data_IF_443495251267
#
_entry.id   IF_443495251267
#
_cell.length_a   1.000
_cell.length_b   1.000
_cell.length_c   1.000
_cell.angle_alpha   90.00
_cell.angle_beta   90.00
_cell.angle_gamma   90.00
#
_symmetry.space_group_name_H-M   'P 1'
#
loop_
_entity.id
_entity.type
_entity.pdbx_description
1 polymer ?
#
# COMPACT_ATOMS: atom_id res chain seq x y z
N UNK A 1 -39.29 -57.13 -31.56
CA UNK A 1 -39.29 -57.71 -30.39
C UNK A 1 -40.59 -56.87 -29.74
N UNK A 2 -41.76 -57.43 -30.12
CA UNK A 2 -43.12 -56.78 -29.47
C UNK A 2 -43.07 -57.36 -28.46
N UNK A 3 -43.74 -56.39 -27.32
CA UNK A 3 -43.97 -56.81 -26.03
C UNK A 3 -43.27 -55.99 -24.82
N UNK A 4 -42.11 -55.34 -25.08
CA UNK A 4 -41.24 -54.64 -24.23
C UNK A 4 -42.02 -53.34 -23.51
N UNK A 5 -42.26 -53.28 -21.76
CA UNK A 5 -43.11 -52.02 -21.78
C UNK A 5 -42.10 -50.72 -21.15
N UNK A 6 -43.15 -49.90 -21.45
CA UNK A 6 -42.17 -48.55 -21.50
C UNK A 6 -42.56 -47.67 -20.32
N UNK A 7 -41.84 -46.71 -19.19
CA UNK A 7 -42.79 -45.83 -18.63
C UNK A 7 -41.67 -44.56 -18.29
N UNK A 8 -41.80 -43.79 -18.78
CA UNK A 8 -41.43 -41.95 -18.67
C UNK A 8 -41.98 -41.32 -17.68
N UNK A 9 -41.01 -41.18 -16.51
CA UNK A 9 -41.30 -40.12 -15.85
C UNK A 9 -40.97 -38.76 -16.03
N UNK A 10 -41.66 -37.66 -16.07
CA UNK A 10 -40.97 -36.38 -16.62
C UNK A 10 -39.94 -35.86 -15.68
N UNK A 11 -39.35 -35.33 -15.86
CA UNK A 11 -38.28 -34.99 -15.30
C UNK A 11 -38.72 -33.51 -14.81
N UNK A 12 -38.28 -33.09 -13.55
CA UNK A 12 -37.89 -32.12 -13.07
C UNK A 12 -37.01 -31.27 -13.53
N UNK A 13 -37.43 -29.96 -14.01
CA UNK A 13 -36.47 -29.12 -14.63
C UNK A 13 -36.39 -27.54 -14.30
N UNK A 14 -35.22 -27.78 -14.07
CA UNK A 14 -35.28 -26.37 -13.23
C UNK A 14 -35.85 -24.65 -13.51
N UNK A 15 -37.04 -24.14 -13.21
CA UNK A 15 -37.41 -22.96 -13.62
C UNK A 15 -39.16 -23.79 -14.97
N UNK A 16 -39.02 -24.47 -14.75
CA UNK A 16 -40.14 -25.17 -15.75
C UNK A 16 -40.85 -26.02 -14.95
N UNK A 17 -42.38 -26.10 -15.53
CA UNK A 17 -43.15 -27.14 -15.23
C UNK A 17 -43.74 -27.99 -16.45
N UNK A 18 -43.88 -29.36 -15.89
CA UNK A 18 -44.18 -30.29 -16.69
C UNK A 18 -46.15 -29.85 -16.98
N UNK A 19 -46.40 -29.78 -18.22
CA UNK A 19 -47.46 -29.78 -18.93
C UNK A 19 -48.34 -30.85 -19.55
N UNK A 20 -47.73 -31.54 -20.46
CA UNK A 20 -48.45 -32.78 -21.23
C UNK A 20 -47.10 -33.80 -21.83
N UNK A 21 -47.68 -34.55 -22.42
CA UNK A 21 -46.86 -36.03 -23.26
C UNK A 21 -47.67 -35.92 -24.51
N UNK A 22 -47.02 -35.98 -25.75
CA UNK A 22 -47.98 -36.62 -26.84
C UNK A 22 -48.55 -37.45 -26.57
N UNK A 23 -48.35 -38.48 -25.72
CA UNK A 23 -48.85 -39.98 -25.94
C UNK A 23 -49.11 -40.72 -24.36
N UNK A 24 -49.33 -41.75 -24.46
CA UNK A 24 -49.39 -42.06 -23.12
C UNK A 24 -48.48 -42.24 -22.49
N UNK A 25 -47.57 -42.22 -21.14
CA UNK A 25 -46.14 -41.96 -20.37
C UNK A 25 -45.80 -43.48 -20.25
N UNK A 26 -46.86 -44.58 -20.38
CA UNK A 26 -46.81 -46.35 -20.03
C UNK A 26 -47.08 -46.86 -20.98
N UNK A 27 -46.54 -48.00 -21.28
CA UNK A 27 -47.36 -48.83 -22.25
C UNK A 27 -46.63 -49.98 -23.01
N UNK A 28 -46.94 -50.91 -24.10
CA UNK A 28 -46.04 -51.30 -24.45
C UNK A 28 -45.63 -51.08 -26.21
N UNK A 29 -44.43 -50.94 -26.20
CA UNK A 29 -43.46 -50.85 -27.43
C UNK A 29 -43.73 -51.80 -28.77
N UNK A 30 -44.36 -51.13 -29.72
CA UNK A 30 -44.64 -51.56 -31.00
C UNK A 30 -44.10 -50.89 -32.15
N UNK A 31 -42.55 -51.59 -32.12
CA UNK A 31 -41.96 -50.90 -33.17
C UNK A 31 -41.53 -49.37 -32.72
N UNK A 32 -41.14 -48.10 -33.66
CA UNK A 32 -40.04 -47.11 -33.05
C UNK A 32 -41.14 -46.11 -31.95
N UNK A 33 -41.20 -45.86 -30.96
CA UNK A 33 -42.42 -44.56 -30.64
C UNK A 33 -41.29 -43.50 -30.29
N UNK A 34 -42.25 -42.23 -30.25
CA UNK A 34 -41.74 -40.88 -30.36
C UNK A 34 -42.39 -40.33 -29.19
N UNK A 35 -42.01 -39.81 -28.15
CA UNK A 35 -42.97 -39.37 -27.00
C UNK A 35 -42.45 -37.91 -26.49
N UNK A 36 -43.09 -36.83 -26.91
CA UNK A 36 -42.64 -35.65 -26.89
C UNK A 36 -43.53 -35.17 -25.40
N UNK A 37 -42.28 -34.65 -24.55
CA UNK A 37 -42.55 -34.32 -23.30
C UNK A 37 -42.79 -31.92 -23.55
N UNK A 38 -44.05 -31.58 -23.06
CA UNK A 38 -43.71 -30.00 -23.41
C UNK A 38 -43.97 -29.51 -22.02
N UNK A 39 -43.23 -28.78 -21.89
CA UNK A 39 -43.02 -28.22 -20.14
C UNK A 39 -42.58 -26.62 -20.62
N UNK A 40 -43.58 -25.56 -19.60
CA UNK A 40 -43.48 -24.51 -19.81
C UNK A 40 -42.89 -23.47 -18.76
N UNK A 41 -42.12 -22.27 -19.27
CA UNK A 41 -41.63 -22.02 -18.35
C UNK A 41 -42.24 -21.37 -16.93
N UNK A 42 -41.80 -21.75 -15.72
CA UNK A 42 -42.56 -21.94 -14.27
C UNK A 42 -41.48 -20.85 -13.63
N UNK A 43 -41.01 -20.17 -12.92
CA UNK A 43 -40.10 -19.74 -12.49
C UNK A 43 -41.01 -19.16 -11.13
N UNK A 44 -40.20 -19.01 -10.00
CA UNK A 44 -40.43 -19.38 -8.64
C UNK A 44 -39.95 -17.75 -7.69
N UNK A 45 -40.55 -16.62 -8.25
CA UNK A 45 -40.11 -15.28 -7.73
C UNK A 45 -40.74 -14.53 -6.39
N UNK A 46 -40.54 -15.91 -5.45
CA UNK A 46 -41.27 -15.18 -4.17
C UNK A 46 -39.99 -14.69 -3.54
N UNK A 47 -38.70 -14.98 -3.32
CA UNK A 47 -38.05 -14.31 -2.95
C UNK A 47 -37.58 -13.06 -3.05
N UNK A 48 -37.49 -13.27 -4.62
CA UNK A 48 -37.58 -11.88 -5.22
C UNK A 48 -38.53 -10.83 -5.02
N UNK A 49 -39.54 -11.21 -5.09
CA UNK A 49 -40.55 -10.40 -4.93
C UNK A 49 -40.51 -9.81 -3.09
N UNK A 50 -40.37 -10.57 -1.98
CA UNK A 50 -39.96 -10.08 -0.71
C UNK A 50 -39.48 -9.09 -0.36
N UNK A 51 -38.18 -9.43 -1.52
CA UNK A 51 -37.10 -8.45 -1.09
C UNK A 51 -37.61 -7.17 -2.34
N UNK A 52 -38.13 -7.15 -3.14
CA UNK A 52 -39.07 -5.76 -3.52
C UNK A 52 -39.62 -4.87 -2.82
N UNK A 53 -40.68 -5.68 -1.99
CA UNK A 53 -41.43 -5.29 -0.73
C UNK A 53 -40.67 -4.28 0.28
N UNK A 54 -39.43 -5.00 0.37
CA UNK A 54 -38.72 -4.57 1.19
C UNK A 54 -37.40 -3.49 1.07
N UNK A 55 -38.21 -2.01 0.24
CA UNK A 55 -37.12 -1.18 -0.28
C UNK A 55 -36.35 -0.10 0.69
N UNK A 56 -34.90 0.01 0.80
CA UNK A 56 -34.42 0.58 1.69
C UNK A 56 -35.08 1.88 1.18
N UNK A 57 -35.26 2.75 2.49
CA UNK A 57 -35.03 4.37 2.47
C UNK A 57 -33.76 5.12 2.20
N UNK A 58 -33.79 5.72 1.24
CA UNK A 58 -32.55 6.55 0.81
C UNK A 58 -31.83 7.17 2.18
N UNK A 59 -32.71 7.97 2.98
CA UNK A 59 -32.62 8.95 4.11
C UNK A 59 -32.06 7.98 5.14
N UNK A 60 -31.93 6.68 5.28
CA UNK A 60 -31.54 6.28 5.77
C UNK A 60 -29.93 5.59 5.95
N UNK A 61 -29.29 5.79 4.76
CA UNK A 61 -27.86 5.10 4.23
C UNK A 61 -26.62 6.78 3.70
N UNK A 62 -26.05 6.47 3.72
CA UNK A 62 -24.96 7.24 3.20
C UNK A 62 -25.10 7.67 1.70
N UNK A 63 -25.54 8.79 1.47
CA UNK A 63 -25.99 9.09 -0.07
C UNK A 63 -24.67 8.46 -1.08
N UNK A 64 -23.88 8.32 -0.77
CA UNK A 64 -23.16 7.76 -2.01
C UNK A 64 -22.95 6.24 -2.11
N UNK A 65 -23.57 5.64 -1.31
CA UNK A 65 -23.56 4.05 -1.25
C UNK A 65 -25.19 4.00 -1.89
N UNK A 66 -25.80 4.76 -1.85
CA UNK A 66 -27.39 4.23 -2.40
C UNK A 66 -26.90 3.92 -3.58
N UNK A 67 -26.73 4.60 -4.70
CA UNK A 67 -26.89 4.54 -6.13
C UNK A 67 -26.75 3.27 -6.53
N UNK A 68 -25.69 2.28 -6.05
CA UNK A 68 -25.22 0.76 -6.54
C UNK A 68 -26.89 -0.22 -6.28
N UNK A 69 -26.99 0.16 -5.04
CA UNK A 69 -28.56 -0.65 -4.66
C UNK A 69 -29.67 -0.10 -5.50
N UNK A 70 -30.02 0.89 -5.78
CA UNK A 70 -31.05 1.59 -6.51
C UNK A 70 -31.50 0.95 -8.18
N UNK A 71 -29.94 0.93 -8.49
CA UNK A 71 -30.25 0.57 -9.68
C UNK A 71 -30.14 -1.20 -9.93
N UNK A 72 -29.85 -1.68 -8.42
CA UNK A 72 -29.89 -3.22 -8.42
C UNK A 72 -31.39 -3.97 -8.21
N UNK A 73 -31.93 -2.52 -7.71
CA UNK A 73 -33.58 -2.60 -6.96
C UNK A 73 -34.10 -2.26 -8.38
N UNK A 74 -33.97 -1.42 -9.49
CA UNK A 74 -34.93 -1.50 -10.75
C UNK A 74 -34.50 -2.42 -11.69
N UNK A 75 -33.18 -3.31 -11.56
CA UNK A 75 -33.31 -3.99 -12.09
C UNK A 75 -33.78 -5.70 -11.63
N UNK A 76 -34.04 -5.82 -10.35
CA UNK A 76 -35.04 -7.08 -9.46
C UNK A 76 -36.67 -6.49 -9.95
N UNK A 77 -36.99 -4.60 -10.66
CA UNK A 77 -38.03 -5.27 -10.41
C UNK A 77 -38.68 -5.34 -11.82
N UNK A 78 -37.68 -5.19 -13.03
CA UNK A 78 -37.78 -5.44 -14.25
C UNK A 78 -37.96 -6.87 -14.50
N UNK A 79 -37.23 -7.48 -13.54
CA UNK A 79 -37.17 -9.23 -13.76
C UNK A 79 -38.26 -9.57 -12.82
N UNK A 80 -38.87 -9.29 -12.27
CA UNK A 80 -39.98 -9.23 -11.40
C UNK A 80 -41.36 -9.46 -12.57
N UNK A 81 -41.22 -8.18 -13.17
CA UNK A 81 -42.63 -8.27 -13.90
C UNK A 81 -42.22 -8.64 -15.23
N UNK A 82 -41.30 -9.47 -15.62
CA UNK A 82 -41.11 -10.10 -16.65
C UNK A 82 -41.70 -11.71 -16.79
N UNK A 83 -42.92 -11.53 -17.27
CA UNK A 83 -43.29 -13.10 -17.67
C UNK A 83 -42.26 -13.92 -18.13
N UNK A 84 -41.88 -13.63 -18.76
CA UNK A 84 -40.67 -14.47 -19.49
C UNK A 84 -39.06 -14.76 -18.93
N UNK A 85 -39.44 -14.54 -17.83
CA UNK A 85 -37.72 -14.40 -16.82
C UNK A 85 -37.64 -16.26 -16.69
N UNK A 86 -36.61 -16.20 -17.06
CA UNK A 86 -36.06 -17.52 -16.85
C UNK A 86 -36.30 -17.67 -14.96
N UNK A 87 -35.91 -18.61 -14.36
CA UNK A 87 -35.36 -18.90 -12.80
C UNK A 87 -34.10 -18.38 -13.22
N UNK A 88 -33.32 -19.19 -13.67
CA UNK A 88 -32.06 -18.05 -13.64
C UNK A 88 -31.79 -16.77 -13.51
N UNK A 89 -32.21 -16.18 -14.69
CA UNK A 89 -32.74 -14.37 -14.35
C UNK A 89 -33.11 -13.74 -12.82
N UNK A 90 -34.42 -14.73 -12.39
CA UNK A 90 -34.93 -14.50 -11.25
C UNK A 90 -33.89 -14.44 -10.10
N UNK A 91 -32.90 -15.48 -9.91
CA UNK A 91 -32.17 -15.96 -9.07
C UNK A 91 -30.76 -14.82 -9.27
N UNK A 92 -30.48 -14.41 -9.67
CA UNK A 92 -29.26 -13.42 -10.62
C UNK A 92 -29.74 -12.05 -9.80
N UNK A 93 -31.40 -11.79 -10.68
CA UNK A 93 -31.73 -10.38 -9.62
C UNK A 93 -31.96 -10.41 -8.19
N UNK A 94 -32.25 -11.06 -7.62
CA UNK A 94 -32.07 -11.61 -6.12
C UNK A 94 -30.88 -11.41 -5.65
N UNK A 95 -29.94 -12.11 -6.25
CA UNK A 95 -28.10 -11.93 -5.33
C UNK A 95 -28.02 -10.93 -5.66
N UNK A 96 -28.27 -10.13 -6.81
CA UNK A 96 -27.52 -8.57 -7.09
C UNK A 96 -28.53 -8.12 -6.01
N UNK A 97 -29.54 -7.72 -5.75
CA UNK A 97 -30.60 -6.82 -4.98
C UNK A 97 -29.68 -7.21 -3.83
N UNK A 98 -29.37 -8.36 -3.30
CA UNK A 98 -28.91 -8.98 -1.55
C UNK A 98 -27.79 -8.12 -1.49
N UNK A 99 -26.98 -8.41 -2.70
CA UNK A 99 -25.47 -8.34 -2.59
C UNK A 99 -25.36 -5.98 -2.20
N UNK A 100 -25.96 -5.70 -3.37
CA UNK A 100 -25.73 -3.93 -3.45
C UNK A 100 -26.82 -3.85 -1.96
N UNK A 101 -27.60 -4.42 -2.12
CA UNK A 101 -27.92 -4.14 -0.01
C UNK A 101 -27.35 -4.13 1.09
N UNK A 102 -26.32 -4.98 1.36
CA UNK A 102 -25.72 -5.21 1.79
C UNK A 102 -24.41 -4.41 2.31
N UNK A 103 -24.10 -3.54 0.93
CA UNK A 103 -23.34 -2.62 0.54
C UNK A 103 -23.93 -1.24 1.37
N UNK A 104 -24.83 -1.26 1.15
CA UNK A 104 -25.39 0.06 1.65
C UNK A 104 -24.87 0.30 3.72
N UNK A 105 -24.28 1.89 3.82
CA UNK A 105 -24.14 1.83 4.73
C UNK A 105 -24.51 2.93 5.57
N UNK A 106 -25.18 2.85 6.95
CA UNK A 106 -26.15 3.47 7.29
C UNK A 106 -25.99 4.87 7.73
N UNK A 107 -26.85 5.81 7.67
CA UNK A 107 -25.91 7.29 7.99
C UNK A 107 -25.64 7.43 9.30
N UNK A 108 -26.01 6.56 9.95
CA UNK A 108 -25.23 6.81 11.31
C UNK A 108 -23.80 6.78 11.65
N UNK A 109 -23.68 5.75 10.19
CA UNK A 109 -21.81 5.80 10.15
C UNK A 109 -21.12 6.74 9.18
N UNK A 110 -21.70 7.80 8.62
CA UNK A 110 -21.69 8.96 8.04
C UNK A 110 -20.01 9.30 8.26
N UNK A 111 -19.76 9.82 9.94
CA UNK A 111 -18.39 10.64 10.01
C UNK A 111 -17.27 9.17 9.45
N UNK A 112 -17.52 8.57 9.71
CA UNK A 112 -16.73 6.83 9.49
C UNK A 112 -16.41 6.58 7.96
N UNK A 113 -17.26 6.73 7.44
CA UNK A 113 -17.31 6.82 6.05
C UNK A 113 -16.52 7.44 5.19
N UNK A 114 -16.34 9.20 5.57
CA UNK A 114 -16.23 10.12 5.12
C UNK A 114 -13.96 9.69 5.29
N UNK A 115 -14.01 9.23 6.81
CA UNK A 115 -12.84 9.17 7.43
C UNK A 115 -12.20 8.16 6.41
N UNK A 116 -12.47 7.34 6.36
CA UNK A 116 -12.12 5.63 5.10
C UNK A 116 -12.13 6.26 3.82
N UNK A 117 -12.81 6.97 3.31
CA UNK A 117 -13.01 7.24 2.19
C UNK A 117 -12.26 8.63 1.89
N UNK A 118 -11.74 9.34 2.56
CA UNK A 118 -10.78 10.63 2.37
C UNK A 118 -9.24 10.14 3.11
N UNK A 119 -9.33 8.63 3.31
CA UNK A 119 -8.07 8.39 3.97
C UNK A 119 -6.53 8.28 3.05
N UNK A 120 -5.25 9.11 3.83
CA UNK A 120 -4.25 8.96 2.82
C UNK A 120 -3.85 7.31 2.57
N UNK A 121 -4.01 7.06 1.39
CA UNK A 121 -3.48 5.67 0.35
C UNK A 121 -2.51 4.92 0.29
N UNK A 122 -1.18 6.31 0.06
CA UNK A 122 -0.07 6.24 -0.51
C UNK A 122 1.38 6.57 0.66
N UNK A 123 1.93 5.57 1.39
CA UNK A 123 2.90 6.08 1.94
C UNK A 123 3.55 7.64 2.08
N UNK A 124 4.19 7.88 1.20
CA UNK A 124 5.00 9.20 0.17
C UNK A 124 5.88 8.98 1.56
N UNK A 125 6.51 10.40 2.50
CA UNK A 125 7.12 10.79 3.09
C UNK A 125 6.68 10.21 4.47
N UNK A 126 5.34 9.26 4.80
CA UNK A 126 5.24 8.95 6.24
C UNK A 126 6.59 8.25 6.53
N UNK A 127 6.86 7.69 7.78
CA UNK A 127 7.41 6.16 8.45
C UNK A 127 6.67 5.31 8.20
N UNK A 128 6.93 3.85 8.22
CA UNK A 128 6.63 3.01 7.62
C UNK A 128 5.73 2.53 8.91
N UNK A 129 6.37 2.92 10.30
CA UNK A 129 5.50 2.18 11.28
C UNK A 129 4.48 3.14 11.78
N UNK A 130 4.57 4.70 11.68
CA UNK A 130 3.21 5.55 11.54
C UNK A 130 2.14 5.51 10.28
N UNK A 131 3.16 4.98 9.22
CA UNK A 131 1.77 4.90 8.34
C UNK A 131 1.02 3.83 8.33
N UNK A 132 1.44 2.44 8.86
CA UNK A 132 0.99 1.30 9.16
C UNK A 132 0.31 1.37 10.27
N UNK A 133 0.39 2.08 11.38
CA UNK A 133 -0.93 1.78 12.44
C UNK A 133 -1.99 2.92 11.58
N UNK A 134 -1.72 4.04 11.10
CA UNK A 134 -2.87 4.61 10.47
C UNK A 134 -3.91 3.80 9.69
N UNK A 135 -3.20 3.38 8.73
CA UNK A 135 -3.97 2.55 7.92
C UNK A 135 -4.92 1.22 8.35
N UNK A 136 -3.79 0.51 9.37
CA UNK A 136 -4.60 -0.43 10.23
C UNK A 136 -5.88 0.10 11.34
N UNK A 137 -6.20 1.39 11.39
CA UNK A 137 -6.89 2.14 11.82
C UNK A 137 -7.95 2.69 10.83
N UNK A 138 -7.91 2.34 9.58
CA UNK A 138 -8.65 2.68 8.56
C UNK A 138 -9.27 1.39 7.78
N UNK A 139 -8.10 0.42 7.90
CA UNK A 139 -8.85 -0.65 7.85
C UNK A 139 -10.00 -1.63 8.60
N UNK A 140 -9.92 -0.87 9.65
CA UNK A 140 -10.44 -1.47 11.16
C UNK A 140 -11.55 -0.80 10.93
N UNK A 141 -11.58 0.67 10.36
CA UNK A 141 -12.81 1.46 10.58
C UNK A 141 -13.87 1.10 9.02
N UNK A 142 -12.78 0.82 7.96
CA UNK A 142 -13.66 -0.27 6.99
C UNK A 142 -14.52 -1.01 6.84
N UNK A 143 -13.63 -2.27 7.56
CA UNK A 143 -14.31 -3.35 7.75
C UNK A 143 -16.51 -3.12 8.73
N UNK A 144 -16.14 -1.66 9.63
CA UNK A 144 -17.56 -1.87 10.46
C UNK A 144 -18.43 -0.64 9.81
N UNK A 145 -17.99 -0.56 8.37
CA UNK A 145 -19.25 0.12 7.73
C UNK A 145 -20.23 -0.84 7.04
N UNK A 146 -20.55 -2.01 6.96
CA UNK A 146 -21.52 -2.77 6.60
C UNK A 146 -21.85 -4.13 7.62
N UNK A 147 -21.07 -3.64 8.63
CA UNK A 147 -20.89 -4.71 9.73
C UNK A 147 -21.85 -4.23 10.57
N UNK A 148 -22.99 -4.90 10.83
CA UNK A 148 -23.97 -4.91 12.02
C UNK A 148 -23.05 -4.62 13.93
N UNK A 149 -23.32 -3.19 14.49
CA UNK A 149 -22.54 -2.99 15.95
C UNK A 149 -23.19 -1.74 16.36
N UNK A 150 -22.19 -1.80 17.49
CA UNK A 150 -22.51 -0.04 18.42
C UNK A 150 -22.65 0.81 18.32
N UNK A 151 -22.80 1.81 18.34
CA UNK A 151 -22.58 2.86 18.54
C UNK A 151 -20.45 3.30 19.17
N UNK A 152 -21.11 2.93 19.88
CA UNK A 152 -19.28 2.97 20.84
C UNK A 152 -18.29 1.99 20.05
N UNK A 153 -18.34 1.42 19.11
CA UNK A 153 -17.62 0.29 18.56
C UNK A 153 -17.06 1.50 17.38
N UNK A 154 -18.21 2.10 16.72
CA UNK A 154 -18.24 2.96 15.53
C UNK A 154 -17.24 4.26 16.38
N UNK A 155 -17.91 4.92 17.32
CA UNK A 155 -17.12 6.02 17.84
C UNK A 155 -15.21 5.68 18.42
N UNK A 156 -15.21 4.34 18.61
CA UNK A 156 -13.59 3.72 18.83
C UNK A 156 -13.36 3.89 17.91
N UNK A 157 -13.31 3.30 16.68
CA UNK A 157 -12.90 3.40 15.32
C UNK A 157 -12.64 4.75 14.74
N UNK A 158 -13.65 5.58 14.78
CA UNK A 158 -13.47 7.15 14.52
C UNK A 158 -12.27 7.96 15.18
N UNK A 159 -12.08 7.57 16.84
CA UNK A 159 -10.94 7.93 17.48
C UNK A 159 -9.64 7.66 17.33
N UNK A 160 -9.56 6.01 16.98
CA UNK A 160 -8.39 5.60 16.49
C UNK A 160 -8.28 6.13 15.46
N UNK A 161 -8.52 6.20 14.15
CA UNK A 161 -8.13 6.78 13.15
C UNK A 161 -7.96 8.40 13.61
N UNK A 162 -8.47 9.03 13.59
CA UNK A 162 -7.81 10.48 14.37
C UNK A 162 -6.60 10.10 15.10
N UNK A 163 -6.30 9.67 15.82
CA UNK A 163 -5.13 9.39 16.94
C UNK A 163 -3.95 8.85 15.93
N UNK A 164 -4.20 7.90 15.46
CA UNK A 164 -3.15 7.26 14.31
C UNK A 164 -2.75 8.53 13.14
N UNK A 165 -3.97 9.17 12.67
CA UNK A 165 -3.80 10.28 11.86
C UNK A 165 -2.76 11.64 12.55
N UNK A 166 -3.01 11.90 13.77
CA UNK A 166 -2.30 13.11 14.23
C UNK A 166 -0.48 12.41 14.55
N UNK A 167 -0.63 11.31 15.08
CA UNK A 167 0.32 10.71 15.15
C UNK A 167 1.56 9.81 13.91
N UNK A 168 0.89 10.52 12.90
CA UNK A 168 1.85 9.98 11.74
C UNK A 168 2.86 11.16 11.48
N UNK A 169 4.43 10.57 11.79
CA UNK A 169 5.88 10.87 11.50
C UNK A 169 6.53 11.36 10.29
N UNK A 170 6.76 11.53 10.06
CA UNK A 170 7.78 11.89 8.50
C UNK A 170 8.92 10.94 8.57
N UNK A 171 9.52 9.95 7.70
CA UNK A 171 10.67 9.44 7.93
C UNK A 171 11.51 10.10 7.44
N UNK A 172 12.61 9.37 8.57
CA UNK A 172 14.12 9.94 8.70
C UNK A 172 14.52 10.89 7.55
N UNK A 173 15.24 12.01 7.81
CA UNK A 173 15.92 12.56 6.44
C UNK A 173 16.39 11.83 5.22
N UNK A 174 17.34 11.15 5.84
CA UNK A 174 18.33 11.03 5.56
C UNK A 174 18.69 9.05 5.76
N UNK A 175 18.51 8.12 5.18
CA UNK A 175 18.53 6.47 5.22
C UNK A 175 19.98 6.07 4.70
N UNK A 176 20.22 5.81 5.24
CA UNK A 176 22.08 4.92 5.11
C UNK A 176 21.80 3.30 4.80
N UNK A 177 22.29 2.55 3.32
CA UNK A 177 22.14 1.69 3.45
C UNK A 177 23.35 0.94 2.38
N UNK A 178 23.52 -0.59 2.50
CA UNK A 178 24.88 -0.97 1.79
C UNK A 178 24.48 -2.16 1.42
N UNK A 179 25.02 -3.18 0.39
CA UNK A 179 25.27 -4.32 0.30
C UNK A 179 26.58 -5.28 0.89
N UNK A 180 27.31 -4.42 1.78
CA UNK A 180 28.38 -5.18 2.49
C UNK A 180 27.70 -5.45 3.56
N UNK A 181 28.09 -6.77 3.52
CA UNK A 181 27.39 -7.36 4.87
C UNK A 181 28.09 -6.65 5.97
N UNK A 182 27.60 -6.45 7.36
CA UNK A 182 28.28 -6.15 8.19
C UNK A 182 28.94 -6.92 9.25
N UNK A 183 30.50 -6.32 9.98
CA UNK A 183 31.20 -6.95 10.71
C UNK A 183 30.03 -6.70 12.50
N UNK A 184 29.76 -7.83 12.99
CA UNK A 184 28.99 -7.61 14.26
C UNK A 184 28.33 -6.37 14.45
N UNK A 185 27.98 -5.64 15.52
CA UNK A 185 27.24 -4.08 15.06
C UNK A 185 27.39 -3.09 14.78
N UNK A 186 28.72 -2.70 13.93
CA UNK A 186 29.21 -1.93 13.38
C UNK A 186 28.17 -1.69 12.34
N UNK A 187 26.93 -0.92 12.27
CA UNK A 187 25.81 -1.06 11.10
C UNK A 187 26.13 0.02 10.61
N UNK A 188 25.35 0.39 9.76
CA UNK A 188 25.66 1.70 8.58
C UNK A 188 25.11 2.25 8.61
N UNK A 189 24.06 2.67 9.65
CA UNK A 189 23.85 3.64 10.47
C UNK A 189 24.91 4.43 11.24
N UNK A 190 25.60 4.03 11.70
CA UNK A 190 26.88 5.05 12.19
C UNK A 190 27.62 5.43 11.39
N UNK A 191 27.43 5.38 9.74
CA UNK A 191 27.52 6.85 9.03
C UNK A 191 27.02 7.94 9.16
N UNK A 192 26.14 8.51 9.67
CA UNK A 192 25.22 9.69 9.54
C UNK A 192 24.55 9.62 11.01
N UNK A 193 25.34 9.32 12.28
CA UNK A 193 25.06 9.46 13.01
C UNK A 193 25.39 10.63 14.24
N UNK A 194 26.16 11.53 13.75
CA UNK A 194 27.15 12.41 13.82
C UNK A 194 28.51 11.96 14.93
N UNK A 195 28.50 10.93 14.85
CA UNK A 195 29.86 10.83 15.89
C UNK A 195 31.24 9.97 14.88
N UNK A 196 31.86 10.87 14.78
CA UNK A 196 32.86 10.33 14.06
C UNK A 196 33.71 8.95 14.53
N UNK A 197 33.95 8.90 16.03
CA UNK A 197 33.86 7.56 16.31
C UNK A 197 33.29 6.22 16.37
N UNK A 198 32.34 6.12 16.48
CA UNK A 198 31.60 5.11 15.41
C UNK A 198 31.82 5.08 14.01
N UNK A 199 31.73 3.40 13.51
CA UNK A 199 31.78 3.21 12.28
C UNK A 199 30.73 2.13 11.66
N UNK A 200 30.87 2.55 10.57
CA UNK A 200 30.45 1.18 9.80
C UNK A 200 31.87 0.16 9.86
N UNK A 201 31.78 -0.88 9.40
CA UNK A 201 32.98 -1.72 9.60
C UNK A 201 32.34 -3.11 8.60
N UNK A 202 32.89 -3.62 7.33
CA UNK A 202 32.46 -4.71 6.21
C UNK A 202 32.74 -5.72 6.93
N UNK A 203 32.28 -6.58 6.50
CA UNK A 203 32.50 -8.10 7.11
C UNK A 203 33.37 -8.91 5.64
N UNK A 204 34.09 -8.59 4.79
CA UNK A 204 34.41 -8.98 3.47
C UNK A 204 35.52 -8.07 2.81
N UNK A 205 35.91 -8.69 1.76
CA UNK A 205 37.20 -7.67 1.52
C UNK A 205 36.56 -6.64 0.46
N UNK A 206 36.70 -5.71 -0.30
CA UNK A 206 36.44 -4.62 -1.23
C UNK A 206 36.74 -5.10 -2.38
N UNK A 207 35.38 -4.95 -3.05
CA UNK A 207 35.21 -5.44 -4.41
C UNK A 207 34.58 -4.68 -5.15
N UNK A 208 34.82 -4.56 -6.81
CA UNK A 208 33.49 -3.84 -7.24
C UNK A 208 32.67 -4.19 -7.34
N UNK A 209 31.62 -2.78 -7.09
CA UNK A 209 30.17 -2.83 -6.85
C UNK A 209 29.43 -3.36 -5.79
N UNK A 210 30.31 -2.99 -4.43
CA UNK A 210 30.20 -2.55 -3.11
C UNK A 210 29.89 -1.20 -3.26
N UNK A 211 28.82 -0.63 -2.21
CA UNK A 211 28.37 0.43 -2.54
C UNK A 211 28.07 0.77 -0.84
N UNK A 212 27.63 1.86 -0.75
CA UNK A 212 26.97 2.56 0.14
C UNK A 212 26.17 4.15 -0.46
N UNK A 213 25.30 3.77 -0.20
CA UNK A 213 23.71 4.67 -0.28
C UNK A 213 23.10 5.50 0.48
N UNK A 214 23.11 6.57 0.53
CA UNK A 214 22.17 7.44 1.24
C UNK A 214 21.19 8.32 0.41
N UNK A 215 20.13 7.80 0.98
CA UNK A 215 18.82 8.52 0.03
C UNK A 215 18.11 9.01 1.12
N UNK A 216 18.10 10.54 0.06
CA UNK A 216 17.40 11.85 0.91
C UNK A 216 15.88 11.40 0.95
N UNK A 217 14.81 12.06 1.86
CA UNK A 217 13.42 11.92 1.80
C UNK A 217 13.44 12.77 0.29
N UNK A 218 13.49 13.68 0.09
CA UNK A 218 12.73 14.54 -0.70
C UNK A 218 14.11 15.39 -1.36
N UNK A 219 14.44 15.75 -2.50
CA UNK A 219 15.57 16.45 -3.41
C UNK A 219 15.86 17.79 -3.05
N UNK A 220 17.46 17.84 -2.74
CA UNK A 220 18.23 18.60 -1.81
C UNK A 220 19.15 19.42 -3.19
N UNK A 221 19.64 20.86 -3.14
CA UNK A 221 20.39 21.25 -3.81
C UNK A 221 22.11 21.09 -2.50
N UNK A 222 22.69 19.72 -3.39
CA UNK A 222 23.72 19.77 -2.68
C UNK A 222 24.86 20.13 -3.11
N UNK A 223 25.89 20.45 -1.88
CA UNK A 223 26.56 21.42 -1.77
C UNK A 223 27.96 21.29 -1.20
N UNK A 224 27.74 20.20 -0.49
CA UNK A 224 29.11 19.38 -0.18
C UNK A 224 28.66 18.03 -0.29
N UNK A 225 30.03 17.26 0.07
CA UNK A 225 29.85 16.10 0.95
C UNK A 225 31.22 15.60 1.51
N UNK A 226 30.82 15.67 2.80
CA UNK A 226 32.28 15.08 3.98
C UNK A 226 32.37 13.74 4.11
N UNK A 227 33.40 12.81 4.12
CA UNK A 227 33.48 11.31 3.95
C UNK A 227 34.69 11.16 5.47
N UNK A 228 34.53 10.73 6.21
CA UNK A 228 35.48 10.38 7.25
C UNK A 228 35.54 9.06 7.60
N UNK A 229 36.96 8.62 7.95
CA UNK A 229 37.30 7.16 7.50
C UNK A 229 38.93 6.65 8.40
N UNK A 230 38.42 5.24 8.75
CA UNK A 230 39.77 5.02 9.68
C UNK A 230 39.96 6.12 10.72
N UNK A 231 38.97 6.50 11.62
CA UNK A 231 38.79 7.21 12.83
C UNK A 231 38.41 6.06 14.01
N UNK A 232 39.10 6.65 15.51
CA UNK A 232 38.66 5.24 16.50
C UNK A 232 38.95 6.67 17.76
N UNK A 233 38.79 6.00 18.88
CA UNK A 233 38.85 6.52 20.20
C UNK A 233 40.03 7.40 20.58
N UNK A 234 41.15 7.55 19.55
CA UNK A 234 42.13 7.85 19.97
C UNK A 234 42.62 8.80 18.34
N UNK A 235 41.55 9.12 17.94
CA UNK A 235 41.34 9.90 16.34
C UNK A 235 42.00 8.77 15.17
N UNK A 236 43.11 9.43 13.90
CA UNK A 236 43.08 8.52 12.89
C UNK A 236 43.92 7.34 12.91
N UNK A 237 43.54 6.48 12.60
CA UNK A 237 44.71 5.10 12.26
C UNK A 237 44.71 4.71 10.96
N UNK A 238 46.23 4.97 10.94
CA UNK A 238 46.77 4.59 9.47
C UNK A 238 46.86 3.00 9.11
N UNK A 239 46.44 2.47 10.44
CA UNK A 239 46.35 0.84 9.84
C UNK A 239 44.82 0.40 9.48
N UNK A 240 44.08 1.32 9.59
CA UNK A 240 42.54 0.99 9.80
C UNK A 240 42.44 0.83 7.98
N UNK A 241 41.12 -0.16 8.16
CA UNK A 241 40.44 -0.58 7.33
C UNK A 241 39.58 -0.09 6.34
N UNK A 242 40.21 0.97 5.88
CA UNK A 242 39.82 2.23 5.04
C UNK A 242 39.18 1.68 3.76
N UNK A 243 38.61 2.63 2.59
CA UNK A 243 38.24 2.36 1.52
C UNK A 243 39.26 2.45 0.49
N UNK A 244 40.20 1.63 -0.25
CA UNK A 244 41.04 1.84 -1.67
C UNK A 244 41.00 2.84 -2.78
N UNK A 245 39.78 2.44 -3.18
CA UNK A 245 39.38 3.02 -4.33
C UNK A 245 37.53 2.91 -4.62
N UNK A 246 37.29 4.12 -4.83
CA UNK A 246 35.43 4.11 -5.29
C UNK A 246 35.26 5.66 -5.88
N UNK A 247 34.45 5.31 -6.43
CA UNK A 247 33.69 6.90 -6.62
C UNK A 247 32.65 6.92 -6.41
N UNK A 248 32.60 8.60 -6.03
CA UNK A 248 31.43 9.36 -5.37
C UNK A 248 30.28 9.74 -6.06
N UNK A 249 29.06 9.13 -6.32
CA UNK A 249 28.23 9.45 -6.84
C UNK A 249 26.82 10.47 -6.67
N UNK A 250 26.25 10.95 -6.94
CA UNK A 250 25.01 11.73 -7.32
C UNK A 250 24.06 11.15 -7.88
N UNK A 251 22.76 11.25 -7.25
CA UNK A 251 21.56 11.31 -8.54
C UNK A 251 20.26 11.37 -7.96
N UNK A 252 19.82 12.28 -8.86
CA UNK A 252 18.20 12.57 -8.32
C UNK A 252 17.31 11.56 -8.88
N UNK A 253 16.93 10.69 -9.83
CA UNK A 253 16.33 9.60 -9.81
C UNK A 253 16.95 8.01 -9.41
N UNK A 254 17.87 8.15 -8.79
CA UNK A 254 18.49 6.72 -8.77
C UNK A 254 18.96 5.86 -9.66
N UNK A 255 19.01 6.26 -10.85
CA UNK A 255 19.46 5.16 -12.24
C UNK A 255 20.85 6.05 -12.87
N UNK A 256 20.69 7.59 -13.02
CA UNK A 256 21.22 8.28 -13.57
C UNK A 256 22.28 9.01 -12.73
N UNK A 257 23.05 8.30 -12.78
CA UNK A 257 24.34 8.81 -11.76
C UNK A 257 25.35 9.50 -12.79
N UNK A 258 25.72 10.55 -11.40
CA UNK A 258 27.49 11.18 -12.01
C UNK A 258 28.25 11.08 -10.84
N UNK A 259 29.21 11.38 -11.47
CA UNK A 259 30.63 10.87 -10.06
C UNK A 259 31.22 12.20 -9.90
N UNK A 260 31.14 12.67 -8.91
CA UNK A 260 31.20 14.05 -8.15
C UNK A 260 32.81 14.00 -7.54
N UNK A 261 33.28 12.89 -7.26
CA UNK A 261 35.05 12.70 -6.70
C UNK A 261 35.24 10.93 -7.00
N UNK A 262 36.26 11.02 -5.88
CA UNK A 262 37.06 9.98 -5.86
C UNK A 262 37.20 9.37 -4.16
N UNK A 263 37.04 8.47 -3.85
CA UNK A 263 37.92 8.27 -2.50
C UNK A 263 38.96 7.30 -2.47
N UNK A 264 40.21 7.35 -2.87
CA UNK A 264 41.11 6.57 -3.04
C UNK A 264 42.47 6.31 -1.55
N UNK A 265 41.80 6.42 -0.53
CA UNK A 265 42.66 5.93 0.72
C UNK A 265 42.65 7.46 1.92
N UNK A 266 41.91 7.68 1.56
CA UNK A 266 41.65 9.42 2.81
C UNK A 266 41.32 9.41 4.09
N UNK A 267 41.83 9.67 4.75
CA UNK A 267 40.89 9.73 5.91
C UNK A 267 40.11 10.39 6.41
N UNK A 268 39.87 11.44 5.66
CA UNK A 268 38.77 12.14 5.09
C UNK A 268 38.92 13.35 4.00
N UNK A 269 37.94 12.91 3.04
CA UNK A 269 37.87 13.66 1.97
C UNK A 269 36.85 14.66 1.69
N UNK A 270 36.74 15.29 1.23
CA UNK A 270 35.65 17.01 1.22
C UNK A 270 35.69 17.12 -0.02
N UNK A 271 34.39 17.01 -0.72
CA UNK A 271 33.93 17.18 -2.18
C UNK A 271 32.66 18.34 -2.34
N UNK A 272 33.13 19.35 -2.89
CA UNK A 272 32.37 20.65 -3.02
C UNK A 272 31.62 20.08 -4.99
N UNK A 273 30.22 19.95 -4.29
CA UNK A 273 29.25 19.48 -5.44
C UNK A 273 28.92 20.69 -6.28
N UNK A 274 28.93 21.53 -5.72
CA UNK A 274 28.48 23.06 -6.13
C UNK A 274 26.66 23.21 -6.42
N UNK A 275 25.99 22.84 -5.55
CA UNK A 275 24.37 22.73 -5.81
C UNK A 275 23.80 21.99 -6.96
N UNK A 276 23.91 20.76 -7.20
CA UNK A 276 23.94 19.71 -7.33
C UNK A 276 22.07 19.11 -7.19
N UNK A 277 21.30 19.19 -8.04
CA UNK A 277 20.15 18.49 -7.39
C UNK A 277 20.41 17.05 -7.03
N UNK A 278 20.18 16.52 -5.60
CA UNK A 278 20.06 15.43 -6.09
C UNK A 278 19.34 14.73 -5.02
N UNK A 279 18.87 13.09 -4.91
CA UNK A 279 18.54 12.54 -3.93
C UNK A 279 18.75 11.39 -3.20
N UNK A 280 20.24 10.88 -4.17
CA UNK A 280 20.72 10.08 -3.90
C UNK A 280 22.53 10.39 -3.90
N UNK A 281 23.11 9.97 -2.88
CA UNK A 281 24.26 9.98 -2.96
C UNK A 281 25.01 8.42 -2.19
N UNK A 282 25.88 8.02 -3.60
CA UNK A 282 26.32 6.42 -3.71
C UNK A 282 28.30 6.47 -3.54
N UNK A 283 28.69 6.15 -2.47
CA UNK A 283 30.21 5.97 -2.37
C UNK A 283 30.04 4.09 -3.38
N UNK A 284 30.31 3.78 -4.52
CA UNK A 284 30.88 2.55 -4.95
C UNK A 284 32.30 2.66 -5.33
N UNK A 285 32.46 1.57 -4.02
CA UNK A 285 34.00 1.04 -4.71
C UNK A 285 33.99 0.10 -6.03
N UNK A 286 35.22 0.49 -6.77
CA UNK A 286 35.40 0.81 -8.01
C UNK A 286 37.11 -0.09 -8.12
N UNK A 287 37.58 -0.47 -7.20
CA UNK A 287 39.06 -1.41 -6.87
C UNK A 287 39.24 -2.32 -5.29
N UNK A 288 38.78 -3.45 -6.32
CA UNK A 288 39.42 -4.60 -4.94
C UNK A 288 40.69 -4.11 -4.33
N UNK A 289 40.50 -4.67 -3.11
CA UNK A 289 41.18 -4.21 -1.90
C UNK A 289 41.41 -5.55 -0.72
N UNK A 290 42.18 -6.08 -0.26
CA UNK A 290 42.63 -7.18 0.95
C UNK A 290 41.71 -6.70 2.09
N UNK A 291 42.31 -5.24 2.22
CA UNK A 291 41.12 -4.64 3.57
C UNK A 291 39.75 -4.56 3.69
N UNK A 292 38.92 -4.61 4.48
CA UNK A 292 37.62 -4.26 4.93
C UNK A 292 37.03 -2.86 5.08
N UNK A 293 35.93 -2.55 4.31
CA UNK A 293 35.57 -0.97 4.27
C UNK A 293 35.25 -0.77 5.83
N UNK A 294 35.40 0.77 5.81
CA UNK A 294 35.24 1.17 7.09
C UNK A 294 35.26 2.50 6.14
N UNK A 295 33.61 2.85 7.03
CA UNK A 295 33.10 4.49 7.11
C UNK A 295 33.16 5.09 8.57
N UNK A 296 33.31 6.39 9.09
CA UNK A 296 33.01 6.71 10.26
C UNK A 296 31.66 7.30 10.15
N UNK A 297 31.63 8.33 9.26
CA UNK A 297 30.71 9.35 9.25
C UNK A 297 31.07 9.87 7.51
N UNK A 298 29.56 10.63 7.12
CA UNK A 298 29.20 10.71 5.85
C UNK A 298 28.53 11.89 6.18
N UNK A 299 28.73 13.44 5.77
CA UNK A 299 28.00 14.25 6.22
C UNK A 299 28.05 14.91 5.15
N UNK A 300 26.71 16.18 5.08
CA UNK A 300 26.11 16.83 3.53
C UNK A 300 25.86 18.12 4.11
N UNK A 301 26.46 18.89 3.04
CA UNK A 301 25.62 20.44 3.22
C UNK A 301 24.84 20.81 2.17
N UNK A 302 23.49 21.05 2.71
CA UNK A 302 22.34 21.20 1.30
C UNK A 302 21.49 22.34 1.74
N UNK A 303 20.51 22.19 0.87
CA UNK A 303 19.64 23.00 0.98
C UNK A 303 18.02 22.39 0.59
N UNK A 304 17.16 22.52 1.15
CA UNK A 304 16.21 21.33 0.69
C UNK A 304 15.10 22.32 -0.47
N UNK A 305 14.94 21.63 -1.78
CA UNK A 305 13.96 22.26 -2.37
C UNK A 305 12.59 22.07 -2.44
N UNK A 306 12.25 23.53 -3.15
CA UNK A 306 10.59 23.52 -2.90
C UNK A 306 10.46 23.95 -1.47
N UNK A 307 10.87 24.16 -0.53
CA UNK A 307 10.75 24.99 0.97
C UNK A 307 11.14 25.59 1.48
N UNK A 308 10.04 26.52 2.49
CA UNK A 308 10.40 27.69 2.74
C UNK A 308 11.05 27.25 3.97
N UNK A 309 11.91 28.25 5.05
CA UNK A 309 12.92 28.00 6.04
C UNK A 309 11.32 27.92 6.83
N UNK A 310 10.09 28.29 7.58
CA UNK A 310 9.39 28.71 8.44
C UNK A 310 8.52 26.66 8.05
N UNK A 311 8.59 26.08 7.23
CA UNK A 311 8.42 24.75 6.67
C UNK A 311 9.29 23.63 7.01
N UNK A 312 10.68 24.45 7.23
CA UNK A 312 11.49 23.39 7.48
C UNK A 312 11.65 23.15 9.02
N UNK A 313 11.47 24.44 9.86
CA UNK A 313 11.12 24.71 11.46
C UNK A 313 10.03 23.99 12.28
N UNK A 314 9.23 24.47 11.15
CA UNK A 314 8.06 23.43 11.82
C UNK A 314 7.76 22.16 11.49
N UNK A 315 8.67 22.14 10.91
CA UNK A 315 8.66 19.91 10.78
C UNK A 315 9.70 19.68 11.73
N UNK A 316 10.67 20.34 11.88
CA UNK A 316 12.01 20.03 12.84
C UNK A 316 11.68 20.24 14.83
N UNK A 317 10.42 21.34 14.57
CA UNK A 317 10.16 21.16 15.91
C UNK A 317 9.10 19.89 16.51
N UNK A 318 8.38 19.61 15.34
CA UNK A 318 7.91 17.88 15.47
C UNK A 318 8.16 16.78 15.67
N UNK A 319 9.78 16.85 14.92
CA UNK A 319 10.52 16.04 15.37
C UNK A 319 11.13 15.96 17.16
N UNK A 320 11.44 17.15 17.26
CA UNK A 320 11.98 17.75 18.51
C UNK A 320 11.50 17.56 19.64
N UNK A 321 10.33 17.37 19.74
CA UNK A 321 9.37 16.84 20.60
C UNK A 321 9.72 15.10 21.00
N UNK A 322 10.35 14.20 20.52
CA UNK A 322 10.54 12.94 21.08
C UNK A 322 12.04 12.85 21.12
N UNK A 323 13.24 13.28 20.89
CA UNK A 323 14.43 13.23 21.55
C UNK A 323 15.54 14.79 21.47
N UNK A 324 16.19 15.05 22.18
CA UNK A 324 17.36 16.12 22.41
C UNK A 324 18.12 15.53 21.24
N UNK A 325 18.23 16.42 20.18
CA UNK A 325 19.39 16.27 19.09
C UNK A 325 19.73 17.14 18.28
N UNK A 326 20.38 18.13 18.65
CA UNK A 326 21.32 19.08 18.06
C UNK A 326 21.65 18.97 16.45
N UNK A 327 21.16 19.44 15.70
CA UNK A 327 21.64 18.85 14.32
C UNK A 327 22.12 20.60 13.80
N UNK A 328 23.33 20.96 13.77
CA UNK A 328 23.80 22.13 13.51
C UNK A 328 23.43 22.55 12.45
N UNK A 329 22.28 23.14 11.68
CA UNK A 329 21.90 23.84 11.13
C UNK A 329 22.75 25.28 10.61
N UNK A 330 24.26 25.22 9.85
CA UNK A 330 25.11 26.98 9.49
C UNK A 330 24.15 27.06 9.01
N UNK A 331 23.92 28.47 9.26
CA UNK A 331 22.80 29.18 7.90
C UNK A 331 23.85 30.23 7.89
N UNK A 332 24.32 30.45 5.89
CA UNK A 332 24.95 31.86 6.04
C UNK A 332 23.44 32.70 5.11
N UNK A 333 23.28 34.05 6.24
CA UNK A 333 22.29 35.01 5.53
C UNK A 333 23.00 35.77 4.32
N UNK A 334 22.52 35.50 3.21
CA UNK A 334 23.31 36.52 2.06
C UNK A 334 21.96 37.89 1.69
N UNK A 335 22.47 38.86 2.36
CA UNK A 335 21.46 40.13 2.14
C UNK A 335 21.85 40.08 0.43
N UNK A 336 20.18 40.64 -0.25
CA UNK A 336 20.74 40.77 -1.51
C UNK A 336 21.35 42.07 -2.00
#
# INVERSE_FOLDING_TARGET
MTGETYTITPQTLYGYKYVKASDELTGTLDGQKEIVLTYLLSSDKTNLEERIKNKANQNDYVLQTYPVYIQAYQNAVKVYTNEKATQYEVDEAYQTLLDSYNQLVPVTKQELYNLVNCAIQEQGNYSSNSFAAYQNAIATGNALLTTDTTADAIQRAIQNIHETRNQLTLSAFIVASTNVPTYQNYGISNTIDGNRQTKFWGQSTQNPGQYFLYTFRESIALKQIAIASGYDNNGVSENADYIRGADVLVSNDGTSWQSVGKLSGEHELVIDVNNVEAKYVKIEITESSANWPQLNEVSFEYDIIGRNLQEIIDEAKKIDSSLYIVHYIKMKVMHI
#
